data_IF_807924204907
#
_entry.id   IF_807924204907
#
_cell.length_a   1.000
_cell.length_b   1.000
_cell.length_c   1.000
_cell.angle_alpha   90.00
_cell.angle_beta   90.00
_cell.angle_gamma   90.00
#
_symmetry.space_group_name_H-M   'P 1'
#
loop_
_entity.id
_entity.type
_entity.pdbx_description
1 polymer ?
#
# COMPACT_ATOMS: atom_id res chain seq x y z
N UNK A 1 12.97 9.20 6.80
CA UNK A 1 11.65 8.15 6.09
C UNK A 1 12.03 7.29 4.54
N UNK A 2 12.11 6.12 4.55
CA UNK A 2 11.75 5.43 3.55
C UNK A 2 11.16 3.69 3.67
N UNK A 3 10.44 3.67 2.63
CA UNK A 3 9.59 2.51 2.39
C UNK A 3 10.40 1.54 1.49
N UNK A 4 10.65 0.52 2.87
CA UNK A 4 11.71 -0.83 2.14
C UNK A 4 11.26 -1.71 1.21
N UNK A 5 9.65 -2.19 1.89
CA UNK A 5 9.18 -3.13 1.02
C UNK A 5 7.90 -3.43 1.80
N UNK A 6 6.63 -3.86 1.01
CA UNK A 6 5.49 -4.57 1.77
C UNK A 6 5.66 -6.11 1.68
N UNK A 7 5.41 -6.54 2.53
CA UNK A 7 5.35 -7.93 2.58
C UNK A 7 4.05 -8.63 3.25
N UNK A 8 3.83 -10.26 2.77
CA UNK A 8 2.59 -10.89 3.37
C UNK A 8 1.16 -10.32 2.51
N UNK A 9 1.63 -10.06 1.33
CA UNK A 9 0.88 -9.02 0.55
C UNK A 9 -0.49 -10.54 0.21
N UNK A 10 -1.75 -10.01 0.62
CA UNK A 10 -3.15 -11.26 0.42
C UNK A 10 -4.26 -10.45 -0.26
N UNK A 11 -4.64 -10.63 -1.51
CA UNK A 11 -5.60 -10.06 -1.98
C UNK A 11 -6.82 -10.66 -0.95
N UNK A 12 -7.93 -9.49 -1.22
CA UNK A 12 -8.95 -9.79 -0.39
C UNK A 12 -10.16 -10.23 -1.92
N UNK A 13 -10.82 -11.34 -1.65
CA UNK A 13 -11.91 -11.35 -2.93
C UNK A 13 -13.41 -10.86 -2.37
N UNK A 14 -13.32 -9.42 -3.07
CA UNK A 14 -14.58 -8.79 -2.79
C UNK A 14 -15.20 -8.95 -4.52
N UNK A 15 -16.75 -8.81 -4.50
CA UNK A 15 -17.24 -8.59 -6.48
C UNK A 15 -17.21 -7.18 -6.50
N UNK A 16 -15.86 -6.67 -6.59
CA UNK A 16 -16.19 -5.66 -7.39
C UNK A 16 -15.19 -5.27 -8.04
N UNK A 17 -15.00 -5.66 -9.63
CA UNK A 17 -13.99 -5.79 -10.47
C UNK A 17 -13.29 -4.57 -10.46
N UNK A 18 -13.53 -2.83 -10.37
CA UNK A 18 -12.80 -2.04 -10.71
C UNK A 18 -12.47 -1.95 -9.78
N UNK A 19 -12.42 -2.46 -8.19
CA UNK A 19 -11.45 -2.18 -7.08
C UNK A 19 -10.53 -3.08 -6.62
N UNK A 20 -9.78 -3.48 -6.38
CA UNK A 20 -8.77 -4.27 -5.54
C UNK A 20 -8.14 -4.41 -4.19
N UNK A 21 -8.84 -5.30 -3.43
CA UNK A 21 -8.53 -4.52 -2.15
C UNK A 21 -7.06 -5.99 -1.34
N UNK A 22 -6.45 -5.14 -0.26
CA UNK A 22 -5.15 -5.97 -0.19
C UNK A 22 -5.06 -5.63 1.06
N UNK A 23 -4.60 -6.86 1.91
CA UNK A 23 -3.63 -6.47 3.13
C UNK A 23 -2.55 -6.96 2.78
N UNK A 24 -1.37 -6.54 3.81
CA UNK A 24 0.00 -6.55 3.92
C UNK A 24 0.49 -6.19 4.90
N UNK A 25 1.97 -6.02 4.84
CA UNK A 25 2.81 -5.09 6.30
C UNK A 25 4.15 -4.52 5.05
N UNK A 26 3.55 -3.20 5.57
CA UNK A 26 4.91 -2.57 5.16
C UNK A 26 5.75 -2.27 6.16
N UNK A 27 6.63 -2.37 5.40
CA UNK A 27 8.40 -2.37 6.55
C UNK A 27 9.02 -1.11 5.85
N UNK A 28 9.22 -0.42 7.10
CA UNK A 28 9.38 1.37 6.91
C UNK A 28 10.17 1.79 7.84
N UNK A 29 11.50 1.90 6.74
CA UNK A 29 12.64 3.01 7.54
C UNK A 29 12.53 4.20 8.60
N UNK A 30 12.60 3.66 9.96
CA UNK A 30 12.31 5.45 10.35
C UNK A 30 13.40 5.51 11.15
N UNK A 31 14.06 6.85 10.99
CA UNK A 31 15.11 7.08 12.23
C UNK A 31 16.45 5.44 11.94
N UNK A 32 16.58 5.32 10.66
CA UNK A 32 17.60 4.44 10.63
C UNK A 32 17.22 2.85 11.18
N UNK A 33 15.80 2.75 11.68
CA UNK A 33 15.38 1.44 12.17
C UNK A 33 14.22 1.17 11.67
N UNK A 34 14.21 -0.43 10.82
CA UNK A 34 12.82 -0.55 10.12
C UNK A 34 12.37 -1.43 10.68
N UNK A 35 10.53 -0.68 10.78
CA UNK A 35 9.69 -1.15 11.26
C UNK A 35 8.27 -1.47 10.72
N UNK A 36 7.97 -2.72 11.14
CA UNK A 36 6.77 -3.51 10.53
C UNK A 36 5.38 -2.11 11.08
N UNK A 37 4.55 -1.96 9.97
CA UNK A 37 3.24 -1.43 10.11
C UNK A 37 2.14 -2.55 9.27
N UNK A 38 1.22 -2.86 10.33
CA UNK A 38 0.07 -3.64 9.22
C UNK A 38 -0.44 -2.50 8.64
N UNK A 39 -0.96 -2.97 6.86
CA UNK A 39 -1.95 -1.64 6.10
C UNK A 39 -3.45 -2.69 5.24
N UNK A 40 -3.82 -2.15 5.16
CA UNK A 40 -4.89 -2.09 4.00
C UNK A 40 -4.56 -1.61 2.97
N UNK A 41 -4.70 -1.79 1.59
CA UNK A 41 -4.43 -0.70 0.90
C UNK A 41 -5.05 -1.32 -0.47
N UNK A 42 -5.64 -0.30 -1.28
CA UNK A 42 -6.87 -0.43 -2.42
C UNK A 42 -6.40 0.06 -3.23
N UNK A 43 -6.64 -0.58 -4.69
CA UNK A 43 -6.36 0.11 -6.30
C UNK A 43 -7.96 0.19 -6.73
N UNK A 44 -8.32 1.53 -7.38
CA UNK A 44 -9.56 1.80 -7.62
C UNK A 44 -9.36 2.11 -8.86
N UNK A 45 -10.04 1.46 -10.11
CA UNK A 45 -9.62 2.25 -11.87
C UNK A 45 -11.29 2.82 -11.67
N UNK A 46 -10.85 4.00 -12.09
CA UNK A 46 -11.65 5.14 -12.00
C UNK A 46 -12.23 5.01 -13.50
N UNK A 47 -13.82 5.86 -13.62
CA UNK A 47 -14.02 5.60 -15.46
C UNK A 47 -13.49 6.49 -16.18
N UNK A 48 -12.41 7.34 -15.84
CA UNK A 48 -11.49 8.32 -16.35
C UNK A 48 -10.59 7.23 -17.08
N UNK A 49 -10.43 5.90 -16.28
CA UNK A 49 -9.21 5.25 -16.72
C UNK A 49 -7.69 5.65 -15.12
N UNK A 50 -7.96 6.41 -14.54
CA UNK A 50 -7.42 7.07 -13.58
C UNK A 50 -7.06 5.69 -12.34
N UNK A 51 -5.93 5.39 -12.09
CA UNK A 51 -5.75 4.98 -10.93
C UNK A 51 -5.41 5.33 -9.37
N UNK A 52 -6.47 5.40 -8.86
CA UNK A 52 -6.50 5.97 -7.09
C UNK A 52 -5.95 4.45 -6.24
N UNK A 53 -5.24 5.02 -5.72
CA UNK A 53 -4.57 4.26 -4.45
C UNK A 53 -4.97 4.49 -2.81
N UNK A 54 -5.85 3.88 -2.22
CA UNK A 54 -5.92 4.50 -0.80
C UNK A 54 -5.05 3.21 -0.02
N UNK A 55 -4.67 3.95 1.55
CA UNK A 55 -4.15 3.48 1.85
C UNK A 55 -4.47 3.68 3.76
N UNK A 56 -5.08 2.37 4.33
CA UNK A 56 -5.42 2.50 5.86
C UNK A 56 -4.53 1.76 7.18
N UNK A 57 -3.72 2.17 7.82
CA UNK A 57 -2.68 2.10 8.77
C UNK A 57 -4.00 1.30 9.49
N UNK A 58 -3.68 0.02 9.85
CA UNK A 58 -4.22 -0.87 10.78
C UNK A 58 -3.20 -0.55 12.45
N UNK A 59 -1.84 -0.80 12.25
CA UNK A 59 -0.93 -0.08 13.26
C UNK A 59 -0.94 1.26 13.57
N UNK A 60 -0.64 1.88 14.67
CA UNK A 60 -0.28 3.29 14.71
C UNK A 60 1.19 3.66 14.13
N UNK A 61 1.65 4.33 13.84
CA UNK A 61 2.70 5.06 13.48
C UNK A 61 3.48 5.76 14.00
N UNK A 62 4.08 6.71 14.96
CA UNK A 62 4.49 7.79 14.94
C UNK A 62 5.48 8.60 14.46
N UNK A 63 4.52 9.00 13.01
CA UNK A 63 5.69 9.83 12.05
C UNK A 63 4.91 10.86 11.51
N UNK A 64 4.90 11.63 10.53
CA UNK A 64 3.46 12.18 9.81
C UNK A 64 3.05 11.54 8.79
N UNK A 65 1.67 11.36 8.92
CA UNK A 65 1.21 10.42 7.54
C UNK A 65 1.41 10.77 6.43
N UNK A 66 1.15 11.93 5.97
CA UNK A 66 1.29 12.37 4.51
C UNK A 66 2.31 11.96 3.73
N UNK A 67 3.69 12.11 4.28
CA UNK A 67 4.90 11.92 3.59
C UNK A 67 4.98 10.55 3.58
N UNK A 68 4.73 9.56 5.18
CA UNK A 68 4.82 8.05 4.70
C UNK A 68 3.65 7.81 3.56
N UNK A 69 1.75 8.03 3.61
CA UNK A 69 1.31 7.53 2.49
C UNK A 69 1.58 7.79 1.47
N UNK A 70 1.90 9.04 1.06
CA UNK A 70 2.89 9.15 -0.16
C UNK A 70 3.69 8.58 -0.81
N UNK A 71 4.65 8.22 0.17
CA UNK A 71 5.88 7.04 -0.52
C UNK A 71 4.79 6.02 -0.92
N UNK A 72 4.09 5.00 0.29
CA UNK A 72 3.72 3.88 0.18
C UNK A 72 2.78 3.97 -1.58
N UNK A 73 2.30 5.00 -1.22
CA UNK A 73 1.16 4.80 -2.70
C UNK A 73 1.64 5.20 -3.74
N UNK A 74 3.25 5.33 -4.20
CA UNK A 74 4.43 5.78 -4.86
C UNK A 74 5.27 4.25 -5.19
N UNK A 75 5.29 3.58 -3.66
CA UNK A 75 5.67 1.93 -4.12
C UNK A 75 4.45 1.19 -4.69
N UNK A 76 3.40 1.34 -4.00
CA UNK A 76 2.66 0.25 -4.65
C UNK A 76 2.00 0.66 -6.12
N UNK A 77 2.21 1.45 -6.65
CA UNK A 77 2.07 2.03 -7.44
C UNK A 77 2.77 1.40 -8.84
N UNK A 78 4.81 1.21 -8.76
CA UNK A 78 5.32 1.24 -8.88
C UNK A 78 5.28 -0.74 -9.33
N UNK A 79 5.04 -1.56 -7.70
CA UNK A 79 4.85 -3.05 -8.17
C UNK A 79 3.87 -3.44 -8.30
N UNK A 80 2.16 -2.73 -8.90
CA UNK A 80 1.40 -2.72 -9.79
C UNK A 80 1.49 -3.00 -11.49
N UNK A 81 2.62 -1.55 -11.20
CA UNK A 81 2.93 -1.40 -12.54
C UNK A 81 3.84 -2.63 -13.06
N UNK A 82 4.63 -3.00 -12.47
CA UNK A 82 5.73 -4.12 -12.39
C UNK A 82 4.67 -5.71 -12.53
N UNK A 83 3.94 -5.92 -12.05
CA UNK A 83 2.89 -6.84 -12.19
C UNK A 83 3.28 -8.03 -10.85
N UNK A 84 3.50 -6.96 -10.07
CA UNK A 84 4.54 -7.86 -8.96
C UNK A 84 2.79 -7.78 -7.49
N UNK A 85 2.05 -7.49 -7.87
CA UNK A 85 0.64 -7.62 -6.66
C UNK A 85 0.27 -8.99 -6.44
N UNK A 86 -0.21 -9.56 -5.23
CA UNK A 86 -0.72 -10.83 -5.89
C UNK A 86 -2.40 -11.35 -6.03
N UNK A 87 -2.42 -11.91 -6.98
CA UNK A 87 -3.49 -12.52 -7.57
C UNK A 87 -4.91 -12.49 -6.59
#
# INVERSE_FOLDING_TARGET
>A
MKVITIKDMIRKDVPIYYRMLYTGVAVIDLNNKPTDFRIDFSIEIKPTGQKEIGIVFIDSIDYPLVPVTKELKAYIDEIDSQGGLPD
#
